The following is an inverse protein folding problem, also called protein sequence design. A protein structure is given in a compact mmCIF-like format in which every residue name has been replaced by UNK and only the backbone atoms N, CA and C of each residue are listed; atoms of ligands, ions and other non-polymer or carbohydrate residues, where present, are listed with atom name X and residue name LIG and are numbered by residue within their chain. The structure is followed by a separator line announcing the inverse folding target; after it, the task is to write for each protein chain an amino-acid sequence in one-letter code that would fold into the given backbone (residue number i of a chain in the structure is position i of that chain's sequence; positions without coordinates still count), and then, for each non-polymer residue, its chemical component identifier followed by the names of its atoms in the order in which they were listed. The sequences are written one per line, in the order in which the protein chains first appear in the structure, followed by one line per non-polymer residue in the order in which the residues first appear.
data_IF_227133659963
#
_entry.id   IF_227133659963
#
_cell.length_a   1.000
_cell.length_b   1.000
_cell.length_c   1.000
_cell.angle_alpha   90.00
_cell.angle_beta   90.00
_cell.angle_gamma   90.00
#
_symmetry.space_group_name_H-M   'P 1'
#
loop_
_entity.id
_entity.type
_entity.pdbx_description
1 polymer ?
#
# COMPACT_ATOMS: atom_id res chain seq x y z
N UNK A 1 -0.64 -6.92 -26.34
CA UNK A 1 -0.50 -5.69 -26.37
C UNK A 1 -0.92 -4.60 -27.23
N UNK A 2 -1.48 -5.23 -28.61
CA UNK A 2 -2.00 -4.24 -29.85
C UNK A 2 -3.33 -3.75 -29.27
N UNK A 3 -3.85 -4.83 -28.56
CA UNK A 3 -5.61 -4.80 -28.26
C UNK A 3 -5.93 -3.81 -27.48
N UNK A 4 -5.00 -3.71 -25.78
CA UNK A 4 -5.16 -2.39 -24.78
C UNK A 4 -5.04 -0.89 -25.46
N UNK A 5 -3.81 -0.92 -26.39
CA UNK A 5 -3.54 0.02 -26.43
C UNK A 5 -4.55 0.49 -27.51
N UNK A 6 -5.32 -0.03 -28.16
CA UNK A 6 -6.62 0.27 -29.21
C UNK A 6 -7.93 0.54 -28.56
N UNK A 7 -8.29 -0.25 -27.11
CA UNK A 7 -9.03 0.07 -26.20
C UNK A 7 -9.04 1.39 -25.61
N UNK A 8 -7.88 1.55 -25.32
CA UNK A 8 -7.33 2.91 -24.80
C UNK A 8 -7.80 4.35 -25.89
N UNK A 9 -7.14 3.99 -26.99
CA UNK A 9 -7.77 5.04 -28.27
C UNK A 9 -9.19 5.16 -28.36
N UNK A 10 -9.70 4.19 -28.70
CA UNK A 10 -11.45 4.26 -28.96
C UNK A 10 -12.30 4.98 -27.53
N UNK A 11 -11.82 4.91 -26.51
CA UNK A 11 -12.51 5.97 -25.21
C UNK A 11 -11.48 6.65 -25.18
N UNK A 12 -10.35 6.95 -25.70
CA UNK A 12 -10.31 8.74 -25.44
C UNK A 12 -10.53 9.49 -26.58
N UNK A 13 -11.23 8.93 -27.93
CA UNK A 13 -11.68 9.71 -29.41
C UNK A 13 -12.87 10.13 -28.90
N UNK A 14 -13.88 8.80 -28.16
CA UNK A 14 -14.97 8.67 -28.34
C UNK A 14 -15.27 10.15 -27.04
N UNK A 15 -14.61 9.52 -25.69
CA UNK A 15 -14.94 10.19 -24.42
C UNK A 15 -14.76 12.30 -25.10
N UNK A 16 -13.51 12.60 -25.94
CA UNK A 16 -12.96 13.85 -26.28
C UNK A 16 -14.01 14.47 -27.04
N UNK A 17 -14.90 13.63 -28.03
CA UNK A 17 -15.71 13.99 -29.03
C UNK A 17 -17.06 14.12 -28.27
N UNK A 18 -17.42 13.12 -27.65
CA UNK A 18 -18.63 13.77 -26.92
C UNK A 18 -18.56 14.46 -25.72
N UNK A 19 -17.59 15.03 -25.08
CA UNK A 19 -17.28 16.05 -24.15
C UNK A 19 -17.25 17.21 -24.59
N UNK A 20 -16.56 17.38 -25.50
CA UNK A 20 -16.58 18.91 -26.03
C UNK A 20 -18.26 18.66 -27.13
N UNK A 21 -18.85 17.89 -27.86
CA UNK A 21 -20.05 18.29 -28.07
C UNK A 21 -21.30 18.74 -27.35
N UNK A 22 -21.13 17.88 -25.90
CA UNK A 22 -21.69 17.77 -25.05
C UNK A 22 -21.96 19.97 -24.26
N UNK A 23 -20.60 20.00 -24.11
CA UNK A 23 -20.03 21.94 -23.95
C UNK A 23 -20.63 22.57 -24.98
N UNK A 24 -20.47 22.12 -26.20
CA UNK A 24 -20.81 23.24 -27.31
C UNK A 24 -22.20 23.68 -27.30
N UNK A 25 -23.37 22.44 -27.12
CA UNK A 25 -24.50 21.99 -27.30
C UNK A 25 -24.83 22.80 -25.85
N UNK A 26 -24.34 22.50 -24.75
CA UNK A 26 -24.25 23.12 -23.58
C UNK A 26 -24.85 24.63 -23.73
N UNK A 27 -23.84 24.88 -24.13
CA UNK A 27 -23.58 26.49 -23.92
C UNK A 27 -24.26 26.96 -25.23
N UNK A 28 -24.72 27.02 -26.82
CA UNK A 28 -25.99 27.29 -27.48
C UNK A 28 -27.48 27.38 -27.04
N UNK A 29 -27.14 25.75 -26.31
CA UNK A 29 -28.93 25.96 -25.90
C UNK A 29 -29.11 26.60 -24.81
N UNK A 30 -28.31 27.23 -24.19
CA UNK A 30 -29.00 28.66 -23.34
C UNK A 30 -29.24 29.67 -23.92
N UNK A 31 -28.92 29.69 -25.28
CA UNK A 31 -29.10 31.55 -25.91
C UNK A 31 -30.41 31.09 -26.25
N UNK A 32 -30.86 29.74 -27.01
CA UNK A 32 -32.02 29.42 -27.42
C UNK A 32 -33.47 29.31 -26.61
N UNK A 33 -32.93 28.66 -25.14
CA UNK A 33 -33.49 27.80 -24.47
C UNK A 33 -34.44 28.91 -23.40
N UNK A 34 -33.44 29.55 -23.15
CA UNK A 34 -33.85 30.91 -22.66
C UNK A 34 -35.09 31.21 -22.52
N UNK A 35 -35.45 31.43 -24.15
CA UNK A 35 -37.09 31.96 -24.19
C UNK A 35 -38.33 31.37 -24.19
N UNK A 36 -37.93 30.13 -23.65
CA UNK A 36 -39.15 29.43 -23.67
C UNK A 36 -38.87 28.43 -22.15
N UNK A 37 -38.24 28.50 -21.48
CA UNK A 37 -38.25 27.99 -20.47
C UNK A 37 -37.88 29.00 -19.12
N UNK A 38 -37.95 28.34 -17.72
CA UNK A 38 -37.72 29.05 -16.75
C UNK A 38 -36.86 29.16 -16.48
N UNK A 39 -36.28 29.82 -15.90
CA UNK A 39 -34.54 30.34 -16.03
C UNK A 39 -34.15 29.45 -15.01
N UNK A 40 -34.85 28.99 -14.03
CA UNK A 40 -34.05 28.05 -12.67
C UNK A 40 -33.68 26.55 -13.68
N UNK A 41 -34.59 26.33 -14.41
CA UNK A 41 -34.80 24.90 -15.20
C UNK A 41 -33.36 25.34 -16.25
N UNK A 42 -33.42 26.07 -16.82
CA UNK A 42 -32.21 26.65 -17.49
C UNK A 42 -30.80 26.71 -16.98
N UNK A 43 -30.90 27.07 -16.02
CA UNK A 43 -29.47 27.06 -15.23
C UNK A 43 -29.06 25.22 -14.87
N UNK A 44 -30.11 24.63 -14.34
CA UNK A 44 -30.24 23.44 -13.80
C UNK A 44 -29.46 22.43 -15.06
N UNK A 45 -30.19 22.54 -16.13
CA UNK A 45 -29.55 21.90 -17.16
C UNK A 45 -28.36 22.17 -17.95
N UNK A 46 -27.83 23.69 -18.10
CA UNK A 46 -26.62 24.24 -18.04
C UNK A 46 -25.62 23.33 -17.19
N UNK A 47 -25.66 23.63 -16.12
CA UNK A 47 -25.07 23.35 -14.81
C UNK A 47 -24.58 21.46 -14.97
N UNK A 48 -25.73 20.91 -15.51
CA UNK A 48 -25.22 19.32 -15.77
C UNK A 48 -24.95 18.95 -16.85
N UNK A 49 -25.28 19.80 -18.18
CA UNK A 49 -24.51 19.58 -19.29
C UNK A 49 -22.69 20.31 -19.38
N UNK A 50 -22.38 21.06 -18.30
CA UNK A 50 -20.87 21.07 -17.87
C UNK A 50 -20.47 20.01 -17.20
N UNK A 51 -21.44 19.82 -16.36
CA UNK A 51 -20.88 18.53 -15.29
C UNK A 51 -20.56 16.80 -16.03
N UNK A 52 -21.24 16.92 -17.26
CA UNK A 52 -21.39 15.71 -17.94
C UNK A 52 -20.24 16.12 -19.20
N UNK A 53 -19.87 17.37 -19.67
CA UNK A 53 -19.17 17.59 -20.62
C UNK A 53 -17.59 17.32 -20.07
N UNK A 54 -17.42 18.28 -19.36
CA UNK A 54 -15.91 17.81 -18.00
C UNK A 54 -15.80 16.42 -17.16
N UNK A 55 -16.59 15.67 -17.09
CA UNK A 55 -16.53 14.37 -16.73
C UNK A 55 -16.17 13.52 -18.07
N UNK A 56 -16.57 14.18 -18.98
CA UNK A 56 -15.96 12.66 -20.26
C UNK A 56 -14.56 13.56 -20.74
N UNK A 57 -14.25 15.05 -20.85
CA UNK A 57 -13.08 15.27 -21.00
C UNK A 57 -11.73 14.80 -19.60
N UNK A 58 -12.25 14.64 -18.23
CA UNK A 58 -11.42 13.91 -17.01
C UNK A 58 -11.28 12.40 -17.61
N UNK A 59 -12.55 12.05 -18.09
CA UNK A 59 -12.17 10.28 -18.55
C UNK A 59 -11.09 10.38 -19.95
N UNK A 60 -11.07 10.90 -20.59
CA UNK A 60 -10.13 11.26 -21.91
C UNK A 60 -8.64 11.37 -21.34
N UNK A 61 -8.48 12.66 -20.61
CA UNK A 61 -7.42 12.89 -19.75
C UNK A 61 -7.06 11.32 -19.15
N UNK A 62 -7.72 11.24 -18.28
CA UNK A 62 -7.48 9.71 -17.35
C UNK A 62 -6.97 8.41 -18.32
N UNK A 63 -7.46 8.28 -20.15
CA UNK A 63 -7.01 7.25 -20.90
C UNK A 63 -5.73 7.75 -21.21
N UNK A 64 -5.56 9.29 -21.72
CA UNK A 64 -4.38 9.71 -21.96
C UNK A 64 -2.80 9.28 -21.16
N UNK A 65 -3.68 9.97 -19.62
CA UNK A 65 -2.86 9.55 -18.90
C UNK A 65 -2.14 7.95 -18.68
N UNK A 66 -3.31 6.92 -18.63
CA UNK A 66 -3.13 5.70 -18.57
C UNK A 66 -2.15 4.97 -20.08
N UNK A 67 -2.42 5.59 -21.44
CA UNK A 67 -2.05 5.65 -22.42
C UNK A 67 -0.15 5.56 -21.94
N UNK A 68 0.25 6.63 -21.53
CA UNK A 68 1.32 7.23 -21.14
C UNK A 68 2.15 6.16 -19.63
N UNK A 69 1.32 6.00 -19.01
CA UNK A 69 1.51 4.86 -17.72
C UNK A 69 1.87 3.06 -18.54
N UNK A 70 1.29 2.96 -19.51
CA UNK A 70 1.04 1.90 -20.14
C UNK A 70 2.63 1.63 -20.88
N UNK A 71 2.72 2.81 -21.92
CA UNK A 71 4.15 2.81 -22.47
C UNK A 71 5.38 3.01 -21.67
N UNK A 72 5.64 3.82 -20.67
CA UNK A 72 6.27 4.25 -19.77
C UNK A 72 7.11 2.47 -19.30
N UNK A 73 5.53 1.32 -18.51
CA UNK A 73 5.72 0.32 -18.18
C UNK A 73 6.20 -0.86 -19.21
N UNK A 74 6.08 -0.50 -20.46
CA UNK A 74 6.60 -1.38 -21.74
C UNK A 74 8.10 -1.09 -21.73
N UNK A 75 8.49 0.14 -22.00
CA UNK A 75 10.11 0.68 -21.93
C UNK A 75 10.61 0.09 -20.07
N UNK A 76 9.97 -0.48 -19.28
CA UNK A 76 10.67 -0.97 -18.14
C UNK A 76 11.22 0.63 -17.04
N UNK A 77 10.36 1.46 -17.32
CA UNK A 77 10.30 2.86 -16.69
C UNK A 77 9.64 2.68 -15.44
N UNK A 78 9.95 3.23 -13.93
CA UNK A 78 9.16 3.41 -12.90
C UNK A 78 7.11 3.81 -13.63
N UNK A 79 6.29 3.45 -12.81
CA UNK A 79 5.22 3.73 -12.80
C UNK A 79 4.73 4.86 -12.45
N UNK A 80 4.48 5.97 -13.14
CA UNK A 80 3.86 6.82 -12.42
C UNK A 80 3.45 7.44 -11.46
N UNK A 81 2.47 6.41 -11.07
CA UNK A 81 2.08 6.71 -9.37
C UNK A 81 3.06 6.65 -7.90
N UNK A 82 3.99 5.61 -8.73
CA UNK A 82 5.21 5.25 -8.11
C UNK A 82 5.89 6.13 -7.85
N UNK A 83 6.29 6.92 -9.09
CA UNK A 83 6.88 8.28 -8.77
C UNK A 83 6.83 8.98 -8.43
N UNK A 84 5.55 9.71 -8.82
CA UNK A 84 4.95 11.12 -8.20
C UNK A 84 4.77 10.71 -6.60
N UNK A 85 4.70 9.68 -6.19
CA UNK A 85 4.44 9.43 -4.38
C UNK A 85 5.88 8.93 -4.01
N UNK A 86 7.00 9.00 -4.71
CA UNK A 86 8.23 8.46 -4.23
C UNK A 86 8.53 9.14 -2.81
N UNK A 87 8.44 10.80 -3.00
CA UNK A 87 8.89 11.74 -1.65
C UNK A 87 7.36 10.72 -0.33
N UNK A 88 6.63 9.23 -0.28
CA UNK A 88 6.20 8.87 0.83
C UNK A 88 7.13 7.48 0.58
N UNK A 89 7.74 7.10 0.41
CA UNK A 89 8.62 6.00 0.52
C UNK A 89 9.32 5.77 1.67
N UNK A 90 9.35 4.43 2.13
CA UNK A 90 10.06 3.68 2.88
C UNK A 90 11.46 4.86 3.23
N UNK A 91 11.89 4.02 2.24
CA UNK A 91 13.36 4.69 1.80
C UNK A 91 13.47 6.59 1.88
N UNK A 92 13.06 7.00 1.18
CA UNK A 92 12.78 8.31 1.55
C UNK A 92 13.02 9.23 2.95
N UNK A 93 12.09 8.54 3.68
CA UNK A 93 11.51 8.58 5.63
C UNK A 93 12.90 8.63 6.19
N UNK A 94 13.27 7.46 5.86
CA UNK A 94 14.59 6.74 6.57
C UNK A 94 15.49 7.73 5.86
N UNK A 95 15.74 8.76 5.09
CA UNK A 95 17.08 9.23 4.71
C UNK A 95 16.57 10.70 5.61
N UNK A 96 15.81 11.04 5.24
CA UNK A 96 15.23 12.48 5.88
C UNK A 96 15.05 12.52 7.51
N UNK A 97 16.38 12.63 8.10
CA UNK A 97 16.01 12.78 9.26
C UNK A 97 15.68 14.53 9.92
N UNK A 98 14.52 14.37 9.77
CA UNK A 98 13.94 15.92 10.26
C UNK A 98 13.71 16.98 9.28
N UNK A 99 12.78 17.16 8.44
CA UNK A 99 11.89 18.26 7.75
C UNK A 99 10.61 17.69 6.77
N UNK A 100 9.61 17.61 7.36
CA UNK A 100 8.56 17.91 6.15
C UNK A 100 7.52 18.60 6.57
N UNK A 101 7.58 19.68 6.07
CA UNK A 101 6.29 21.17 6.29
C UNK A 101 5.08 20.15 5.78
N UNK A 102 3.96 19.98 6.71
CA UNK A 102 2.44 19.19 5.94
C UNK A 102 1.55 20.49 5.75
N UNK A 103 0.74 20.14 5.25
CA UNK A 103 -0.16 21.58 5.31
C UNK A 103 -0.87 21.96 7.08
N UNK A 104 -0.27 22.84 6.98
CA UNK A 104 -1.15 23.36 8.81
C UNK A 104 -1.87 23.94 8.81
N UNK A 105 -2.94 23.21 8.47
CA UNK A 105 -4.59 24.13 8.42
C UNK A 105 -5.33 22.81 9.68
N UNK A 106 -4.71 23.06 11.10
CA UNK A 106 -5.25 22.09 12.24
C UNK A 106 -6.96 22.13 12.44
N UNK A 107 -7.42 23.32 12.07
CA UNK A 107 -8.81 23.64 12.34
C UNK A 107 -9.47 22.69 11.38
N UNK A 108 -9.09 23.11 10.06
CA UNK A 108 -9.87 22.62 8.95
C UNK A 108 -9.70 21.01 8.99
N UNK A 109 -8.27 20.52 9.76
CA UNK A 109 -8.34 19.22 9.23
C UNK A 109 -8.75 18.57 10.91
N UNK A 110 -9.07 18.75 11.42
CA UNK A 110 -9.69 18.93 12.52
C UNK A 110 -11.77 18.02 12.47
N UNK A 111 -12.08 19.33 11.64
CA UNK A 111 -13.01 19.81 11.13
C UNK A 111 -13.78 18.14 10.10
N UNK A 112 -12.40 17.78 9.30
CA UNK A 112 -12.56 16.92 8.25
C UNK A 112 -12.45 15.26 8.96
N UNK A 113 -12.40 15.02 10.16
CA UNK A 113 -12.06 14.39 10.99
C UNK A 113 -10.39 13.63 10.90
N UNK A 114 -9.37 14.69 10.43
CA UNK A 114 -8.31 14.31 10.20
C UNK A 114 -7.48 13.09 11.53
N UNK A 115 -6.62 12.13 10.94
CA UNK A 115 -5.73 11.54 12.48
C UNK A 115 -5.31 12.87 13.11
N UNK A 116 -5.14 11.99 14.55
CA UNK A 116 -4.41 12.86 15.53
C UNK A 116 -3.15 12.68 14.94
N UNK A 117 -2.32 12.23 14.38
CA UNK A 117 -0.41 12.07 13.83
C UNK A 117 -0.97 11.70 12.17
N UNK A 118 -0.22 12.31 11.43
CA UNK A 118 0.18 12.33 10.20
C UNK A 118 1.69 11.96 10.17
N UNK A 119 1.88 11.81 8.61
CA UNK A 119 2.92 11.29 8.03
C UNK A 119 4.50 12.43 8.44
N UNK A 120 5.44 11.47 8.61
CA UNK A 120 6.34 13.03 8.82
C UNK A 120 6.34 13.32 10.20
N UNK A 121 5.22 13.38 10.87
CA UNK A 121 5.32 13.21 12.69
C UNK A 121 6.69 12.98 13.37
N UNK A 122 7.72 13.42 14.26
CA UNK A 122 8.61 12.59 14.82
C UNK A 122 7.80 12.28 16.16
N UNK A 123 7.86 11.16 16.56
CA UNK A 123 6.71 10.53 17.39
C UNK A 123 8.18 9.62 18.75
N UNK A 124 8.16 9.64 19.92
CA UNK A 124 8.59 8.83 20.84
C UNK A 124 7.67 7.96 21.62
N UNK A 125 8.24 6.65 21.27
CA UNK A 125 7.21 5.33 21.51
C UNK A 125 7.57 5.28 23.22
N UNK A 126 5.96 5.07 23.89
CA UNK A 126 6.19 5.47 25.30
C UNK A 126 6.75 3.97 25.97
N UNK A 127 7.28 4.47 27.38
CA UNK A 127 8.03 3.51 27.89
C UNK A 127 6.95 2.24 27.89
N UNK A 128 7.81 1.30 28.61
CA UNK A 128 6.65 -0.51 28.79
C UNK A 128 5.83 -0.41 29.50
N UNK A 129 6.02 0.15 31.02
CA UNK A 129 5.33 0.49 32.08
C UNK A 129 4.04 1.30 31.53
N UNK A 130 3.92 2.39 30.62
CA UNK A 130 3.17 3.43 30.08
C UNK A 130 2.02 2.91 29.07
N UNK A 131 2.78 1.67 28.61
CA UNK A 131 1.89 1.14 27.60
C UNK A 131 1.24 0.03 28.03
N UNK A 132 1.53 -1.12 28.91
CA UNK A 132 1.44 -1.96 29.68
C UNK A 132 0.16 -1.48 30.63
N UNK A 133 0.30 -0.56 31.42
CA UNK A 133 -1.12 0.53 31.65
C UNK A 133 -1.97 0.80 30.64
N UNK A 134 -2.15 0.33 29.58
CA UNK A 134 -3.54 0.84 28.29
C UNK A 134 -3.82 -0.68 28.09
N UNK A 135 -3.00 -1.45 28.38
CA UNK A 135 -3.88 -3.20 27.91
C UNK A 135 -4.66 -3.81 28.85
N UNK A 136 -5.63 -4.71 28.27
CA UNK A 136 -6.64 -5.18 28.93
C UNK A 136 -5.81 -6.67 29.23
N UNK A 137 -6.39 -7.88 30.17
CA UNK A 137 -6.06 -8.76 30.05
C UNK A 137 -5.44 -9.60 29.36
N UNK A 138 -5.83 -9.70 27.76
CA UNK A 138 -5.12 -9.89 27.14
C UNK A 138 -3.70 -9.40 26.29
N UNK A 139 -3.46 -8.37 27.04
CA UNK A 139 -2.15 -7.60 26.69
C UNK A 139 -2.90 -6.70 25.38
N UNK A 140 -3.94 -6.67 24.90
CA UNK A 140 -3.98 -5.91 24.06
C UNK A 140 -4.70 -4.41 24.17
N UNK A 141 -5.01 -3.23 23.12
CA UNK A 141 -5.65 -2.35 23.21
C UNK A 141 -6.31 -1.90 22.06
N UNK A 142 -8.03 -2.14 22.20
CA UNK A 142 -9.00 -2.16 21.06
C UNK A 142 -8.78 -3.48 20.48
N UNK A 143 -8.62 -4.57 20.87
CA UNK A 143 -8.23 -5.85 20.84
C UNK A 143 -7.00 -6.30 19.95
N UNK A 144 -5.92 -4.95 19.36
CA UNK A 144 -4.68 -4.92 19.24
C UNK A 144 -3.40 -5.66 19.67
N UNK A 145 -3.08 -6.80 19.73
CA UNK A 145 -1.71 -7.13 20.93
C UNK A 145 -0.96 -6.21 20.83
N UNK A 146 -0.23 -5.90 22.14
CA UNK A 146 1.15 -5.38 22.14
C UNK A 146 1.87 -6.81 21.95
N UNK A 147 2.89 -6.93 21.66
CA UNK A 147 3.96 -7.83 21.24
C UNK A 147 5.34 -7.92 21.74
N UNK A 148 5.93 -8.91 22.13
CA UNK A 148 7.21 -9.16 22.73
C UNK A 148 8.51 -8.29 22.15
N UNK A 149 8.02 -8.66 20.78
CA UNK A 149 8.92 -8.10 19.57
C UNK A 149 9.03 -6.43 19.79
N UNK A 150 7.75 -6.03 19.92
CA UNK A 150 7.83 -4.66 20.18
C UNK A 150 8.70 -3.80 21.53
N UNK A 151 8.79 -4.41 22.55
CA UNK A 151 9.07 -3.60 23.67
C UNK A 151 10.74 -3.45 23.50
N UNK A 152 11.47 -3.42 22.25
CA UNK A 152 13.39 -2.78 21.99
C UNK A 152 12.90 -1.74 22.18
N UNK A 153 11.57 -1.25 21.29
CA UNK A 153 11.62 -0.18 20.51
C UNK A 153 11.00 1.06 21.92
N UNK A 154 10.14 0.71 23.26
CA UNK A 154 9.91 1.37 24.14
C UNK A 154 10.96 2.47 24.52
N UNK A 155 10.65 3.71 24.53
CA UNK A 155 11.53 4.77 24.83
C UNK A 155 11.99 5.65 23.58
N UNK A 156 12.18 4.93 22.75
CA UNK A 156 13.06 5.51 21.22
C UNK A 156 11.75 6.25 20.57
N UNK A 157 12.99 6.79 19.58
CA UNK A 157 12.24 8.53 18.68
C UNK A 157 11.99 7.75 17.34
N UNK A 158 11.01 8.23 16.46
CA UNK A 158 10.83 7.19 15.13
C UNK A 158 9.96 8.52 14.33
N UNK A 159 9.70 8.11 13.31
CA UNK A 159 9.00 8.97 12.25
C UNK A 159 8.14 8.10 11.71
N UNK A 160 6.45 8.87 12.19
CA UNK A 160 5.38 8.04 11.44
C UNK A 160 5.50 7.56 10.03
N UNK A 161 5.59 6.75 9.42
CA UNK A 161 5.23 6.59 8.09
C UNK A 161 4.78 6.21 7.39
N UNK A 162 3.03 5.55 8.27
CA UNK A 162 1.57 5.41 7.59
C UNK A 162 0.81 5.68 8.77
N UNK A 163 -0.55 6.78 8.34
CA UNK A 163 -1.51 6.44 9.61
C UNK A 163 -2.22 5.40 8.72
N UNK A 164 -2.05 4.13 9.59
CA UNK A 164 -2.87 2.58 8.89
C UNK A 164 -4.28 2.95 9.30
N UNK A 165 -4.91 3.93 8.41
CA UNK A 165 -6.69 3.63 8.47
C UNK A 165 -7.68 2.97 8.97
N UNK A 166 -7.10 1.97 7.61
CA UNK A 166 -7.66 0.32 7.57
C UNK A 166 -6.98 -0.41 7.63
N UNK A 167 -7.53 -1.90 7.07
CA UNK A 167 -6.64 -2.96 6.70
C UNK A 167 -7.75 -3.40 6.02
N UNK A 168 -7.09 -4.76 4.83
CA UNK A 168 -7.98 -5.64 4.25
C UNK A 168 -7.96 -7.21 4.70
N UNK A 169 -9.24 -7.67 4.90
CA UNK A 169 -9.32 -9.23 5.56
C UNK A 169 -9.20 -10.12 4.62
N UNK A 170 -7.68 -10.12 4.68
CA UNK A 170 -7.31 -11.49 3.42
C UNK A 170 -8.16 -12.52 3.84
N UNK A 171 -7.80 -12.98 5.20
CA UNK A 171 -8.52 -14.29 5.59
C UNK A 171 -9.62 -14.94 5.92
N UNK A 172 -10.35 -13.44 6.29
CA UNK A 172 -12.01 -14.00 6.70
C UNK A 172 -12.75 -13.50 5.38
N UNK A 173 -13.80 -12.46 5.31
CA UNK A 173 -14.44 -11.99 4.90
C UNK A 173 -13.92 -11.50 3.07
N UNK A 174 -12.82 -10.63 3.47
CA UNK A 174 -12.61 -9.93 2.27
C UNK A 174 -12.45 -8.74 1.55
N UNK A 175 -12.92 -7.99 3.23
CA UNK A 175 -13.70 -6.62 3.52
C UNK A 175 -12.77 -5.48 3.93
N UNK A 176 -12.71 -4.46 3.67
CA UNK A 176 -12.04 -3.31 3.82
C UNK A 176 -12.59 -3.37 5.44
N UNK A 177 -11.74 -2.73 6.55
CA UNK A 177 -11.93 -2.66 7.92
C UNK A 177 -11.25 -1.74 8.20
N UNK A 178 -11.75 -0.43 9.30
CA UNK A 178 -11.58 0.60 9.87
C UNK A 178 -10.63 -0.74 11.20
N UNK A 179 -9.35 0.25 10.83
CA UNK A 179 -8.38 0.29 12.26
C UNK A 179 -8.29 1.41 12.75
N UNK A 180 -8.69 1.54 13.97
CA UNK A 180 -9.00 3.33 14.48
C UNK A 180 -7.50 3.58 14.94
N UNK A 181 -6.85 4.64 15.12
CA UNK A 181 -5.75 5.28 16.11
C UNK A 181 -4.61 4.35 15.81
N UNK A 182 -4.32 3.76 14.91
CA UNK A 182 -3.34 3.11 14.66
C UNK A 182 -2.32 3.97 13.59
N UNK A 183 -0.57 3.84 13.84
CA UNK A 183 0.33 4.61 12.65
C UNK A 183 0.89 3.03 12.12
N UNK A 184 1.93 2.85 11.58
CA UNK A 184 3.07 2.35 11.39
C UNK A 184 4.64 3.20 11.87
N UNK A 185 6.29 3.28 12.29
CA UNK A 185 6.81 3.87 12.25
C UNK A 185 7.78 3.43 11.24
N UNK A 186 8.57 3.87 10.70
CA UNK A 186 9.44 3.67 9.46
C UNK A 186 10.62 2.44 10.32
N UNK A 187 10.86 1.96 9.65
CA UNK A 187 11.86 0.93 9.79
C UNK A 187 11.42 -0.03 10.90
N UNK A 188 10.50 -0.16 11.51
CA UNK A 188 9.74 -0.60 12.74
C UNK A 188 9.27 -1.75 12.43
N UNK A 189 9.70 -3.29 11.69
CA UNK A 189 8.84 -4.38 11.44
C UNK A 189 9.02 -5.66 12.20
N UNK A 190 8.31 -6.50 12.74
CA UNK A 190 8.32 -7.64 13.50
C UNK A 190 9.31 -8.51 12.98
N UNK A 191 10.32 -9.00 13.99
CA UNK A 191 11.28 -10.03 13.86
C UNK A 191 11.08 -11.54 13.62
N UNK A 192 9.53 -11.58 14.30
CA UNK A 192 9.25 -13.05 14.57
C UNK A 192 9.85 -13.59 15.45
N UNK A 193 11.04 -13.40 16.43
CA UNK A 193 11.55 -13.73 17.26
C UNK A 193 10.88 -14.41 18.47
N UNK A 194 9.69 -13.47 18.70
CA UNK A 194 8.31 -14.58 19.89
C UNK A 194 7.49 -15.13 19.19
N UNK A 195 7.73 -15.64 17.93
CA UNK A 195 6.57 -16.20 17.16
C UNK A 195 7.05 -17.44 16.09
N UNK A 196 7.96 -18.24 16.82
CA UNK A 196 8.87 -19.15 16.17
C UNK A 196 9.24 -19.15 14.68
N UNK A 197 10.30 -17.79 14.83
CA UNK A 197 10.92 -17.25 13.87
C UNK A 197 10.13 -17.12 12.38
N UNK A 198 8.83 -16.52 12.79
CA UNK A 198 8.18 -16.23 11.27
C UNK A 198 8.32 -14.84 10.38
N UNK A 199 8.58 -15.36 9.66
CA UNK A 199 9.77 -15.02 8.35
C UNK A 199 8.83 -13.39 7.84
N UNK A 200 7.41 -13.12 7.93
CA UNK A 200 6.13 -12.17 6.92
C UNK A 200 7.29 -10.80 7.24
N UNK A 201 7.79 -10.35 8.31
CA UNK A 201 8.57 -9.07 8.67
C UNK A 201 7.19 -7.65 8.20
N UNK A 202 6.04 -8.12 8.98
CA UNK A 202 5.45 -7.31 9.09
C UNK A 202 5.72 -5.89 9.68
N UNK A 203 4.57 -4.99 9.22
CA UNK A 203 4.98 -3.52 9.75
C UNK A 203 4.46 -3.42 11.39
N UNK A 204 5.23 -3.17 12.15
CA UNK A 204 4.71 -2.91 13.96
C UNK A 204 3.36 -1.82 13.65
N UNK A 205 2.47 -1.95 13.96
CA UNK A 205 1.23 -1.32 14.10
C UNK A 205 1.31 -1.06 15.49
N UNK A 206 0.96 0.86 15.54
CA UNK A 206 1.02 1.25 16.74
C UNK A 206 -0.19 1.92 16.79
N UNK A 207 -0.48 1.78 18.28
CA UNK A 207 -1.49 2.96 18.46
C UNK A 207 -0.99 4.08 18.96
N UNK A 208 -1.96 5.28 18.91
CA UNK A 208 -1.54 6.29 19.10
C UNK A 208 -1.28 6.91 20.32
N UNK A 209 -2.17 5.84 20.96
CA UNK A 209 -1.90 6.09 22.78
C UNK A 209 -0.50 5.72 23.16
N UNK A 210 0.00 4.51 22.63
CA UNK A 210 1.60 4.13 22.62
C UNK A 210 2.58 5.16 22.90
N UNK A 211 2.25 6.27 21.91
CA UNK A 211 3.42 7.12 20.90
C UNK A 211 3.11 8.59 21.60
N UNK A 212 3.77 9.78 21.98
CA UNK A 212 3.43 10.39 22.06
C UNK A 212 4.62 11.44 20.98
N UNK A 213 3.80 12.82 20.73
CA UNK A 213 4.87 13.38 19.85
C UNK A 213 6.32 14.69 20.55
N UNK A 214 7.10 14.24 19.66
CA UNK A 214 8.24 14.73 19.98
C UNK A 214 8.69 16.09 19.48
N UNK A 215 9.45 16.89 19.66
CA UNK A 215 10.43 17.80 18.96
C UNK A 215 11.86 17.19 18.76
N UNK A 216 12.22 16.73 19.58
CA UNK A 216 13.52 15.42 19.38
C UNK A 216 13.42 14.86 18.34
N UNK A 217 14.56 15.50 17.15
CA UNK A 217 14.72 14.21 16.20
C UNK A 217 15.26 12.91 16.70
N UNK A 218 14.86 12.00 15.39
CA UNK A 218 15.47 10.91 15.99
C UNK A 218 17.01 10.49 15.98
N UNK A 219 17.63 11.55 15.53
CA UNK A 219 19.63 11.10 15.58
C UNK A 219 19.79 11.78 17.34
N UNK A 220 19.08 12.20 17.88
CA UNK A 220 19.65 11.77 19.48
C UNK A 220 19.50 10.79 19.97
N UNK A 221 20.77 10.14 19.81
CA UNK A 221 20.78 8.55 20.41
C UNK A 221 20.80 8.96 21.84
N UNK A 222 19.12 8.99 22.82
CA UNK A 222 18.88 8.56 23.93
C UNK A 222 19.14 6.95 24.04
N UNK A 223 20.36 6.45 25.04
CA UNK A 223 20.46 5.67 25.00
C UNK A 223 19.09 4.94 25.70
N UNK A 224 19.15 3.98 25.23
CA UNK A 224 17.93 2.67 25.64
C UNK A 224 18.57 2.76 26.79
N UNK A 225 17.05 2.86 28.15
CA UNK A 225 17.26 2.80 29.12
C UNK A 225 16.59 1.22 29.33
N UNK A 226 17.43 0.52 29.04
CA UNK A 226 17.35 -0.92 29.34
C UNK A 226 17.50 -0.86 30.56
N UNK A 227 16.51 -0.58 31.82
CA UNK A 227 16.03 -1.18 33.19
C UNK A 227 16.08 -3.02 32.96
N UNK A 228 17.35 -3.29 33.39
CA UNK A 228 17.70 -4.82 33.43
C UNK A 228 16.41 -5.33 33.68
N UNK A 229 16.01 -6.89 32.94
CA UNK A 229 15.17 -7.37 33.79
C UNK A 229 15.09 -8.38 35.46
N UNK A 230 15.63 -7.44 36.05
CA UNK A 230 16.40 -7.86 37.40
C UNK A 230 16.89 -6.78 38.11
N UNK A 231 16.24 -6.20 38.57
CA UNK A 231 15.94 -5.51 40.15
C UNK A 231 15.23 -4.50 40.09
N UNK A 232 13.63 -4.49 40.30
CA UNK A 232 12.48 -3.82 40.98
C UNK A 232 11.66 -5.09 41.81
N UNK A 233 11.81 -4.44 43.27
CA UNK A 233 11.12 -4.98 44.24
C UNK A 233 9.97 -5.61 44.30
N UNK A 234 9.59 -6.94 44.90
CA UNK A 234 8.42 -7.03 45.45
C UNK A 234 7.84 -6.08 46.23
N UNK A 235 7.24 -5.55 45.68
CA UNK A 235 5.66 -5.05 46.22
C UNK A 235 4.89 -4.38 45.35
N UNK A 236 3.31 -4.12 45.69
CA UNK A 236 2.21 -3.84 45.24
C UNK A 236 2.11 -4.23 43.49
N UNK A 237 1.64 -5.46 42.86
CA UNK A 237 0.25 -5.23 42.84
C UNK A 237 -0.09 -4.82 41.44
N UNK A 238 0.09 -5.77 40.20
CA UNK A 238 -0.13 -6.39 39.21
C UNK A 238 0.89 -6.70 38.41
N UNK A 239 0.55 -7.85 37.96
CA UNK A 239 1.75 -8.56 37.05
C UNK A 239 0.84 -8.28 35.79
N UNK A 240 1.32 -7.14 35.13
CA UNK A 240 0.87 -6.49 33.51
C UNK A 240 1.88 -7.43 32.99
N UNK A 241 1.85 -8.34 32.27
CA UNK A 241 3.04 -9.13 31.54
C UNK A 241 2.13 -9.14 29.84
N UNK A 242 3.29 -9.32 29.14
CA UNK A 242 2.54 -9.27 27.09
C UNK A 242 1.16 -10.51 27.55
N UNK A 243 0.42 -10.30 26.61
CA UNK A 243 -0.92 -11.37 26.28
C UNK A 243 -0.08 -12.98 25.46
N UNK A 244 -0.77 -13.90 25.61
CA UNK A 244 -0.14 -14.88 24.95
C UNK A 244 0.22 -15.05 23.15
N UNK A 245 1.57 -15.39 22.89
CA UNK A 245 1.80 -15.28 21.78
C UNK A 245 1.82 -16.75 20.86
N UNK A 246 0.94 -17.48 21.86
CA UNK A 246 0.92 -19.05 21.63
C UNK A 246 -0.61 -19.62 22.45
N UNK A 247 -1.04 -20.16 21.64
CA UNK A 247 -2.40 -20.42 21.89
C UNK A 247 -3.30 -22.38 21.66
N UNK A 248 -2.49 -23.48 22.87
CA UNK A 248 -3.09 -24.28 22.39
C UNK A 248 -4.90 -24.88 22.14
N UNK A 249 -4.59 -25.46 20.90
CA UNK A 249 -6.16 -26.23 20.69
C UNK A 249 -6.35 -27.28 21.38
N UNK A 250 -7.41 -27.59 22.34
CA UNK A 250 -7.53 -28.56 22.88
C UNK A 250 -7.85 -30.15 22.18
N UNK A 251 -8.20 -29.84 20.42
CA UNK A 251 -7.70 -30.83 19.82
C UNK A 251 -7.44 -31.26 19.39
N UNK A 252 -6.62 -30.82 19.05
CA UNK A 252 -5.44 -30.97 18.08
C UNK A 252 -3.89 -30.95 18.59
N UNK A 253 -3.10 -31.54 18.19
CA UNK A 253 -1.16 -31.33 17.70
C UNK A 253 -0.59 -30.15 17.74
N UNK A 254 -1.33 -28.92 16.88
CA UNK A 254 -0.87 -28.14 16.92
C UNK A 254 -2.13 -27.18 17.62
N UNK A 255 -1.16 -25.56 17.76
CA UNK A 255 -1.66 -24.28 18.71
C UNK A 255 -1.62 -23.40 17.68
N UNK A 256 -2.52 -22.24 17.64
CA UNK A 256 -2.61 -21.18 17.05
C UNK A 256 -1.60 -19.41 17.73
N UNK A 257 -0.59 -18.79 16.63
CA UNK A 257 0.06 -17.98 17.09
C UNK A 257 -0.96 -16.89 17.13
N UNK A 258 -0.92 -16.42 18.01
CA UNK A 258 -1.67 -14.39 18.64
C UNK A 258 -0.35 -13.28 18.65
N UNK A 259 -0.74 -12.77 16.79
CA UNK A 259 0.16 -11.87 16.70
C UNK A 259 -0.51 -10.53 16.04
N UNK A 260 -0.23 -9.10 15.86
CA UNK A 260 -1.21 -8.02 15.33
C UNK A 260 -1.72 -8.74 14.32
N UNK A 261 -1.49 -9.30 13.44
CA UNK A 261 -1.94 -9.76 12.01
C UNK A 261 -3.17 -10.71 12.39
N UNK A 262 -3.31 -11.76 13.23
CA UNK A 262 -3.94 -12.17 13.33
C UNK A 262 -4.99 -12.28 14.14
N UNK A 263 -5.14 -10.75 14.51
CA UNK A 263 -6.00 -10.46 15.37
C UNK A 263 -6.50 -9.15 14.82
N UNK A 264 -6.37 -8.74 13.26
CA UNK A 264 -6.73 -7.50 13.01
C UNK A 264 -8.38 -7.55 12.68
N UNK A 265 -8.66 -8.46 12.51
CA UNK A 265 -10.30 -8.79 12.40
C UNK A 265 -11.02 -8.36 13.74
N UNK A 266 -10.34 -8.80 14.81
CA UNK A 266 -11.08 -8.61 15.55
C UNK A 266 -10.19 -6.99 16.40
N UNK A 267 -9.49 -6.31 15.86
CA UNK A 267 -9.09 -5.10 16.39
C UNK A 267 -9.67 -4.08 15.13
N UNK A 268 -10.68 -4.61 14.05
CA UNK A 268 -11.19 -3.58 13.24
C UNK A 268 -12.42 -3.61 13.20
N UNK A 269 -12.93 -2.96 12.30
CA UNK A 269 -14.29 -2.79 12.13
C UNK A 269 -14.93 -2.79 10.64
N UNK A 270 -15.65 -3.87 10.57
CA UNK A 270 -16.19 -3.41 8.62
C UNK A 270 -16.56 -2.24 8.32
N UNK A 271 -16.04 -1.74 6.79
CA UNK A 271 -16.28 -0.76 6.29
C UNK A 271 -17.69 -0.67 5.60
N UNK A 272 -18.53 0.49 4.57
CA UNK A 272 -19.72 0.36 3.55
C UNK A 272 -18.32 0.50 2.38
N UNK A 273 -18.69 -0.07 1.33
CA UNK A 273 -17.86 -0.36 0.02
C UNK A 273 -17.65 1.24 -0.54
N UNK A 274 -18.81 1.81 -0.33
CA UNK A 274 -19.52 3.07 -1.33
C UNK A 274 -18.43 4.50 0.40
N UNK A 275 -17.85 4.19 1.09
CA UNK A 275 -17.69 5.29 2.07
C UNK A 275 -16.36 5.72 1.66
N UNK A 276 -16.40 7.14 0.91
CA UNK A 276 -15.52 7.92 0.28
C UNK A 276 -14.10 8.24 1.15
N UNK A 277 -14.51 7.96 2.65
CA UNK A 277 -13.63 8.46 3.32
C UNK A 277 -12.34 7.13 3.50
N UNK A 278 -12.65 5.99 2.62
CA UNK A 278 -11.54 5.00 2.57
C UNK A 278 -10.56 5.70 1.50
N UNK A 279 -10.60 6.97 0.71
CA UNK A 279 -10.19 7.00 -0.30
C UNK A 279 -9.37 8.53 0.26
N UNK A 280 -10.41 8.94 1.02
CA UNK A 280 -9.70 10.43 1.49
C UNK A 280 -8.76 10.82 2.45
N UNK A 281 -9.40 10.00 3.42
CA UNK A 281 -8.40 9.66 4.76
C UNK A 281 -6.88 9.43 4.70
N UNK A 282 -6.52 8.80 3.65
CA UNK A 282 -5.02 8.64 3.36
C UNK A 282 -4.23 9.69 2.92
N UNK A 283 -5.21 10.44 2.14
CA UNK A 283 -4.46 11.68 1.37
C UNK A 283 -4.89 13.10 2.65
N UNK A 284 -5.52 13.01 3.36
CA UNK A 284 -5.34 14.11 4.13
C UNK A 284 -4.74 13.81 5.67
N UNK A 285 -4.55 12.39 5.96
CA UNK A 285 -2.98 11.72 6.64
C UNK A 285 -1.77 11.72 6.07
N UNK A 286 -1.58 12.01 4.83
CA UNK A 286 -0.37 12.61 4.60
C UNK A 286 0.29 11.08 3.43
N UNK A 287 -0.91 9.90 3.80
CA UNK A 287 0.13 9.25 2.77
C UNK A 287 0.26 9.02 1.87
N UNK A 288 -0.33 9.95 0.43
CA UNK A 288 -0.51 9.81 -0.20
C UNK A 288 0.08 11.55 -0.74
N UNK A 289 0.85 12.05 -1.88
CA UNK A 289 0.95 13.55 -2.43
C UNK A 289 -0.51 13.24 -3.38
N UNK A 290 -0.93 14.46 -3.57
CA UNK A 290 -1.84 15.11 -4.13
C UNK A 290 -1.47 14.58 -5.68
N UNK A 291 -0.78 14.90 -6.21
CA UNK A 291 -0.27 14.05 -7.79
C UNK A 291 -0.73 12.74 -8.00
N UNK A 292 -0.28 12.18 -7.28
CA UNK A 292 -0.12 10.72 -7.07
C UNK A 292 -1.78 10.40 -7.02
N UNK A 293 -2.67 10.79 -6.29
CA UNK A 293 -4.09 10.74 -5.84
C UNK A 293 -5.09 11.25 -7.17
N UNK A 294 -4.72 12.10 -7.78
CA UNK A 294 -4.71 12.45 -8.82
C UNK A 294 -4.59 11.73 -10.22
N UNK A 295 -3.53 10.88 -10.06
CA UNK A 295 -3.34 10.32 -11.17
C UNK A 295 -3.92 8.64 -10.68
N UNK A 296 -4.38 8.26 -9.45
CA UNK A 296 -5.09 7.14 -9.51
C UNK A 296 -6.33 7.72 -9.90
N UNK A 297 -6.94 8.71 -9.26
CA UNK A 297 -7.82 8.75 -9.35
C UNK A 297 -8.92 9.23 -11.39
N UNK A 298 -8.25 9.50 -11.93
CA UNK A 298 -8.05 9.78 -13.26
C UNK A 298 -8.08 8.44 -13.84
N UNK A 299 -6.98 7.30 -13.38
CA UNK A 299 -6.78 6.25 -13.90
C UNK A 299 -8.56 5.05 -13.13
N UNK A 300 -9.07 5.57 -11.90
CA UNK A 300 -10.07 4.57 -12.05
C UNK A 300 -11.49 5.13 -12.54
N UNK A 301 -11.35 6.62 -12.65
CA UNK A 301 -12.05 6.94 -13.58
C UNK A 301 -12.40 6.51 -15.05
N UNK A 302 -11.92 6.37 -16.01
CA UNK A 302 -11.12 5.84 -17.19
C UNK A 302 -11.47 4.56 -17.00
N UNK A 303 -10.97 3.83 -16.05
CA UNK A 303 -10.84 2.30 -16.25
C UNK A 303 -12.64 1.62 -15.73
N UNK A 304 -13.55 2.59 -15.18
CA UNK A 304 -14.50 2.98 -15.12
C UNK A 304 -15.91 2.96 -16.45
N UNK A 305 -15.68 3.85 -17.01
CA UNK A 305 -16.27 3.96 -18.67
C UNK A 305 -15.29 2.62 -19.36
N UNK A 306 -14.19 1.78 -19.08
CA UNK A 306 -13.63 0.96 -20.04
C UNK A 306 -14.34 -0.01 -19.75
N UNK A 307 -15.13 -0.40 -17.95
CA UNK A 307 -15.69 -1.74 -17.81
C UNK A 307 -17.24 -1.05 -18.16
N UNK A 308 -17.73 -0.22 -18.11
CA UNK A 308 -18.68 -0.29 -18.92
C UNK A 308 -18.89 -0.58 -20.37
N UNK A 309 -18.25 -0.06 -20.77
CA UNK A 309 -17.81 -0.31 -22.57
C UNK A 309 -17.36 -1.74 -23.14
N UNK A 310 -17.17 -2.38 -22.09
CA UNK A 310 -16.70 -3.53 -22.23
C UNK A 310 -15.12 -3.66 -22.87
N UNK A 311 -14.20 -2.56 -22.13
CA UNK A 311 -12.93 -2.47 -23.05
C UNK A 311 -11.77 -3.01 -21.98
N UNK A 312 -10.99 -2.87 -22.11
CA UNK A 312 -9.50 -3.56 -21.43
C UNK A 312 -9.06 -2.88 -20.30
N UNK A 313 -9.40 -2.82 -18.86
CA UNK A 313 -9.02 -1.69 -17.72
C UNK A 313 -7.71 -1.56 -18.03
N UNK A 314 -6.88 -0.51 -17.36
CA UNK A 314 -5.72 -0.81 -16.63
C UNK A 314 -5.22 -1.03 -15.53
N UNK A 315 -3.86 -1.80 -15.47
CA UNK A 315 -3.09 -2.23 -16.41
C UNK A 315 -3.84 -3.31 -16.64
N UNK A 316 -3.69 -3.56 -17.58
CA UNK A 316 -4.30 -5.01 -18.59
C UNK A 316 -3.61 -6.19 -17.57
N UNK A 317 -4.49 -7.49 -16.69
CA UNK A 317 -4.40 -8.37 -16.30
C UNK A 317 -4.75 -9.50 -17.44
N UNK A 318 -3.92 -10.53 -17.26
CA UNK A 318 -4.39 -11.48 -18.71
C UNK A 318 -4.07 -12.76 -17.03
N UNK A 319 -5.13 -13.96 -17.55
CA UNK A 319 -5.08 -15.22 -16.79
C UNK A 319 -4.53 -16.31 -17.41
N UNK A 320 -3.45 -17.23 -17.20
CA UNK A 320 -3.10 -18.08 -18.60
C UNK A 320 -4.11 -19.19 -17.83
N UNK A 321 -4.23 -20.21 -19.15
CA UNK A 321 -5.37 -20.86 -19.79
C UNK A 321 -4.63 -23.00 -18.96
N UNK A 322 -3.20 -22.50 -18.72
CA UNK A 322 -2.70 -23.97 -18.21
C UNK A 322 -3.11 -24.03 -16.64
N UNK A 323 -3.73 -25.32 -16.11
CA UNK A 323 -3.91 -25.65 -15.01
C UNK A 323 -2.08 -25.99 -14.17
N UNK A 324 -1.18 -26.27 -15.12
CA UNK A 324 0.09 -26.44 -14.49
C UNK A 324 0.95 -25.20 -14.42
N UNK A 325 1.50 -24.91 -13.33
CA UNK A 325 2.25 -23.50 -12.94
C UNK A 325 3.68 -24.11 -13.04
N UNK A 326 4.49 -23.57 -13.93
CA UNK A 326 5.71 -23.94 -14.43
C UNK A 326 6.70 -23.26 -12.97
N UNK A 327 7.73 -24.94 -12.14
CA UNK A 327 8.60 -24.68 -11.48
C UNK A 327 9.98 -23.82 -11.99
N UNK A 328 10.65 -23.31 -11.47
CA UNK A 328 11.60 -22.58 -11.62
C UNK A 328 12.39 -22.23 -10.26
N UNK A 329 13.66 -22.97 -10.16
CA UNK A 329 14.61 -22.86 -8.86
C UNK A 329 15.83 -22.11 -9.41
N UNK A 330 15.72 -20.82 -9.16
CA UNK A 330 17.07 -20.09 -9.37
C UNK A 330 17.80 -20.22 -8.23
N UNK A 331 17.05 -20.39 -7.09
CA UNK A 331 17.84 -20.71 -5.74
C UNK A 331 18.52 -19.93 -5.27
N UNK A 332 17.77 -18.20 -5.56
CA UNK A 332 18.18 -17.30 -5.75
C UNK A 332 18.63 -16.56 -3.83
N UNK A 333 19.69 -15.74 -3.46
CA UNK A 333 20.31 -15.38 -2.05
C UNK A 333 20.13 -14.11 -1.93
N UNK A 334 19.47 -13.38 -0.85
CA UNK A 334 19.62 -11.91 -0.25
C UNK A 334 20.78 -11.25 -0.80
N UNK A 335 20.71 -10.14 -1.16
CA UNK A 335 21.65 -9.57 -2.10
C UNK A 335 21.77 -9.20 -3.58
N UNK A 336 21.32 -10.68 -3.93
CA UNK A 336 21.55 -10.66 -5.42
C UNK A 336 20.62 -9.60 -6.30
N UNK A 337 20.78 -9.50 -7.51
CA UNK A 337 20.70 -8.56 -8.38
C UNK A 337 19.58 -9.31 -9.27
N UNK A 338 18.19 -8.91 -9.37
CA UNK A 338 17.35 -9.78 -10.04
C UNK A 338 16.70 -8.86 -11.15
N UNK A 339 15.76 -9.19 -12.48
CA UNK A 339 15.11 -8.43 -13.04
C UNK A 339 13.48 -8.73 -12.58
N UNK A 340 12.68 -8.34 -12.43
CA UNK A 340 11.28 -8.93 -12.66
C UNK A 340 10.95 -9.10 -14.05
N UNK A 341 10.29 -10.11 -14.70
CA UNK A 341 10.20 -10.71 -15.41
C UNK A 341 9.04 -9.59 -16.81
N UNK A 342 8.77 -9.80 -18.04
CA UNK A 342 7.69 -9.45 -18.82
C UNK A 342 6.68 -9.63 -18.06
N UNK A 343 5.52 -8.86 -18.06
CA UNK A 343 4.42 -9.41 -18.03
C UNK A 343 3.29 -10.37 -18.50
N UNK A 344 3.86 -10.53 -19.80
CA UNK A 344 3.20 -11.43 -20.75
C UNK A 344 3.66 -12.98 -20.14
N UNK A 345 5.20 -13.08 -20.19
CA UNK A 345 6.05 -14.19 -19.46
C UNK A 345 5.46 -14.38 -18.02
N UNK A 346 5.43 -14.01 -17.36
CA UNK A 346 4.47 -14.19 -15.79
C UNK A 346 3.01 -14.29 -15.80
N UNK A 347 2.19 -13.83 -16.88
CA UNK A 347 1.02 -14.27 -17.28
C UNK A 347 0.64 -15.74 -18.07
N UNK A 348 1.81 -16.52 -18.57
CA UNK A 348 2.05 -17.33 -18.70
C UNK A 348 2.69 -18.26 -17.79
N UNK A 349 2.68 -17.89 -16.76
CA UNK A 349 2.93 -18.80 -15.83
C UNK A 349 1.68 -19.17 -14.59
N UNK A 350 0.51 -18.90 -14.85
CA UNK A 350 -0.34 -18.28 -13.83
C UNK A 350 -1.11 -19.09 -14.09
N UNK A 351 -2.03 -19.64 -13.11
CA UNK A 351 -3.46 -20.58 -13.42
C UNK A 351 -4.37 -19.97 -13.57
N UNK A 352 -5.69 -20.40 -14.16
CA UNK A 352 -6.85 -20.04 -13.92
C UNK A 352 -6.85 -18.77 -13.10
N UNK A 353 -6.94 -18.78 -11.83
CA UNK A 353 -6.99 -18.03 -10.91
C UNK A 353 -6.13 -16.57 -10.47
N UNK A 354 -4.56 -16.43 -11.57
CA UNK A 354 -4.52 -16.06 -11.50
C UNK A 354 -2.77 -16.12 -10.39
N UNK A 355 -2.57 -17.55 -10.32
CA UNK A 355 -1.07 -18.11 -9.31
C UNK A 355 -0.25 -18.88 -9.99
N UNK A 356 0.42 -19.05 -9.23
CA UNK A 356 2.12 -19.86 -9.19
C UNK A 356 1.81 -20.55 -8.22
N UNK A 357 1.86 -21.58 -8.33
CA UNK A 357 1.89 -22.28 -6.64
C UNK A 357 1.71 -22.09 -5.81
N UNK A 358 -0.25 -21.91 -5.47
CA UNK A 358 -0.54 -21.16 -4.48
C UNK A 358 -0.26 -19.57 -4.45
N UNK A 359 0.50 -19.18 -4.92
CA UNK A 359 0.64 -17.42 -4.75
C UNK A 359 0.19 -17.18 -5.41
N UNK A 360 -0.95 -16.06 -5.28
CA UNK A 360 -1.15 -14.83 -6.16
C UNK A 360 -0.25 -13.86 -7.45
N UNK A 361 -0.65 -13.36 -7.71
CA UNK A 361 0.22 -11.97 -9.36
C UNK A 361 -0.98 -10.96 -9.12
N UNK A 362 -0.78 -10.52 -8.05
CA UNK A 362 -1.37 -9.26 -8.22
C UNK A 362 -1.70 -8.01 -8.84
N UNK A 363 -2.45 -7.08 -9.44
CA UNK A 363 -2.34 -6.39 -10.14
C UNK A 363 -0.95 -5.15 -9.56
N UNK A 364 -1.05 -5.01 -8.38
CA UNK A 364 -0.42 -3.90 -8.19
C UNK A 364 1.54 -4.29 -8.43
N UNK A 365 1.61 -5.61 -8.56
CA UNK A 365 2.92 -6.25 -8.86
C UNK A 365 3.36 -5.51 -9.86
N UNK A 366 2.69 -5.71 -11.41
CA UNK A 366 2.70 -5.00 -12.46
C UNK A 366 3.76 -4.10 -12.81
N UNK A 367 3.41 -2.41 -11.71
CA UNK A 367 4.17 -1.26 -11.23
C UNK A 367 5.60 -1.94 -11.71
N UNK A 368 6.21 -2.87 -10.73
CA UNK A 368 7.88 -3.47 -11.17
C UNK A 368 8.07 -4.44 -11.92
N UNK A 369 7.49 -4.58 -12.88
CA UNK A 369 7.57 -5.16 -13.54
C UNK A 369 8.79 -4.97 -14.98
N UNK A 370 9.57 -5.59 -15.43
CA UNK A 370 10.90 -5.03 -16.39
C UNK A 370 12.04 -4.36 -15.82
N UNK A 371 11.60 -4.13 -14.21
CA UNK A 371 12.99 -3.37 -13.51
C UNK A 371 13.91 -4.17 -12.80
N UNK A 372 15.07 -3.63 -12.05
CA UNK A 372 15.84 -4.27 -11.45
C UNK A 372 15.90 -4.09 -10.16
N UNK A 373 15.67 -5.32 -9.20
CA UNK A 373 15.56 -5.30 -7.54
C UNK A 373 17.09 -5.84 -7.13
N UNK A 374 17.31 -6.18 -5.68
CA UNK A 374 18.00 -6.57 -4.85
C UNK A 374 16.81 -7.48 -4.14
N UNK A 375 17.33 -8.88 -3.85
CA UNK A 375 16.82 -9.81 -2.81
C UNK A 375 16.75 -9.36 -1.89
N UNK A 376 15.81 -8.79 -0.95
CA UNK A 376 16.15 -8.54 0.45
C UNK A 376 16.26 -9.85 1.51
N UNK A 377 15.14 -11.27 1.07
CA UNK A 377 14.86 -12.21 1.56
C UNK A 377 14.15 -13.24 1.04
N UNK A 378 14.42 -14.42 1.33
CA UNK A 378 13.90 -15.76 0.74
C UNK A 378 12.74 -16.30 2.23
N UNK A 379 12.01 -16.18 1.89
CA UNK A 379 10.72 -16.61 2.76
C UNK A 379 10.15 -18.43 3.05
N UNK A 380 10.58 -18.97 3.81
CA UNK A 380 10.24 -20.36 3.71
C UNK A 380 8.86 -20.81 4.82
N UNK A 381 8.44 -19.67 5.80
CA UNK A 381 7.19 -19.90 6.84
C UNK A 381 7.02 -18.69 7.29
N UNK A 382 5.64 -17.95 7.17
CA UNK A 382 5.04 -17.09 7.77
C UNK A 382 3.68 -18.01 8.79
N UNK A 383 3.28 -17.20 9.48
CA UNK A 383 1.47 -17.56 10.49
C UNK A 383 1.07 -17.03 9.05
N UNK A 384 -0.01 -17.52 9.07
CA UNK A 384 -1.33 -17.02 8.12
C UNK A 384 -2.27 -16.38 9.19
N UNK A 385 -2.32 -15.32 8.49
CA UNK A 385 -3.66 -14.25 9.39
C UNK A 385 -4.87 -15.18 9.85
N UNK A 386 -5.31 -15.44 8.71
CA UNK A 386 -6.45 -16.18 9.33
C UNK A 386 -6.91 -17.26 9.94
N UNK A 387 -5.95 -18.27 9.56
CA UNK A 387 -6.14 -19.42 10.99
C UNK A 387 -4.68 -19.09 12.21
N UNK A 388 -3.96 -18.34 11.77
CA UNK A 388 -3.32 -18.15 13.09
C UNK A 388 -2.05 -19.42 13.30
N UNK A 389 -2.02 -20.27 11.52
CA UNK A 389 -1.19 -21.45 11.88
C UNK A 389 0.18 -21.21 11.15
N UNK A 390 1.27 -21.79 11.47
CA UNK A 390 2.65 -21.65 10.92
C UNK A 390 2.39 -22.43 9.52
N UNK A 391 2.50 -21.58 8.44
CA UNK A 391 2.38 -22.03 6.90
C UNK A 391 4.11 -22.13 6.83
N UNK A 392 4.45 -23.49 6.62
CA UNK A 392 5.36 -24.20 5.88
C UNK A 392 5.45 -23.48 4.49
N UNK A 393 6.21 -22.94 3.56
CA UNK A 393 6.12 -23.06 2.17
C UNK A 393 6.76 -24.09 1.23
N UNK A 394 6.23 -24.49 0.76
CA UNK A 394 6.59 -26.03 -0.29
C UNK A 394 7.66 -25.65 -1.40
N UNK A 395 7.31 -24.38 -1.54
CA UNK A 395 8.27 -23.30 -2.65
C UNK A 395 8.29 -22.14 -2.04
N UNK A 396 9.34 -21.55 -1.83
CA UNK A 396 9.59 -20.33 -0.79
C UNK A 396 9.08 -19.29 -1.61
N UNK A 397 9.22 -18.02 -1.01
CA UNK A 397 8.68 -16.77 -2.04
C UNK A 397 10.29 -15.70 -1.68
N UNK A 398 9.98 -15.21 -2.71
CA UNK A 398 11.41 -14.10 -2.59
C UNK A 398 10.62 -12.70 -2.33
N UNK A 399 11.11 -11.93 -1.45
CA UNK A 399 10.87 -10.47 -1.09
C UNK A 399 12.15 -9.80 -1.64
N UNK A 400 11.54 -8.52 -2.31
CA UNK A 400 12.73 -7.48 -3.27
C UNK A 400 12.62 -6.14 -2.29
N UNK A 401 13.92 -6.03 -2.39
CA UNK A 401 14.08 -4.58 -1.90
C UNK A 401 13.50 -2.89 -2.41
N UNK A 402 12.92 -2.21 -2.10
CA UNK A 402 11.93 -1.58 -2.15
C UNK A 402 10.80 -1.51 -2.82
N UNK A 403 10.39 -2.89 -3.07
CA UNK A 403 9.23 -3.23 -3.33
C UNK A 403 8.08 -3.60 -2.38
N UNK A 404 7.18 -2.56 -2.83
CA UNK A 404 5.97 -2.68 -1.41
C UNK A 404 4.82 -2.62 -2.12
N UNK A 405 3.39 -3.20 -1.30
CA UNK A 405 1.95 -2.50 -1.89
C UNK A 405 2.01 -1.48 -1.65
N UNK A 406 1.97 -0.60 -2.70
CA UNK A 406 1.34 0.80 -3.07
C UNK A 406 0.05 1.25 -2.92
N UNK A 407 -0.77 -0.19 -1.81
CA UNK A 407 -2.21 0.77 -2.23
C UNK A 407 -2.89 1.13 -3.22
N UNK A 408 -2.42 1.63 -4.37
CA UNK A 408 -2.98 1.99 -5.40
C UNK A 408 -4.89 1.80 -5.43
N UNK A 409 -4.46 0.13 -6.12
CA UNK A 409 -5.48 -0.69 -6.72
C UNK A 409 -6.56 -0.77 -5.23
N UNK A 410 -6.01 -0.53 -3.80
CA UNK A 410 -7.06 -1.32 -2.63
C UNK A 410 -7.02 -0.13 -1.75
N UNK A 411 -8.37 1.07 -2.44
CA UNK A 411 -8.34 2.30 -1.92
C UNK A 411 -7.04 2.70 -1.18
N UNK A 412 -5.94 3.06 -1.70
CA UNK A 412 -4.47 3.31 -0.83
C UNK A 412 -5.18 2.95 0.26
N UNK A 413 -4.71 1.57 0.81
CA UNK A 413 -4.42 0.77 1.84
C UNK A 413 -3.24 1.17 1.99
N UNK A 414 -2.82 1.57 3.36
CA UNK A 414 -1.48 2.13 4.08
C UNK A 414 -1.10 1.11 4.87
N UNK A 415 -1.51 -0.41 4.87
CA UNK A 415 -0.64 -1.43 5.56
C UNK A 415 0.19 -1.37 4.52
N UNK A 416 1.92 -1.60 4.62
CA UNK A 416 2.44 -1.85 3.62
C UNK A 416 3.60 -2.95 3.36
N UNK A 417 2.94 -4.07 3.61
CA UNK A 417 3.30 -5.47 3.48
C UNK A 417 4.42 -5.49 1.99
N UNK A 418 4.99 -6.68 2.66
CA UNK A 418 5.86 -7.10 1.03
C UNK A 418 5.13 -8.21 -0.03
N UNK A 419 5.17 -7.68 -0.83
CA UNK A 419 4.34 -8.78 -2.10
C UNK A 419 5.93 -9.78 -1.86
N UNK A 420 4.94 -10.97 -1.75
CA UNK A 420 5.76 -12.07 -2.29
C UNK A 420 6.28 -12.59 -3.96
N UNK A 421 7.55 -12.60 -4.38
CA UNK A 421 7.48 -13.55 -5.49
C UNK A 421 7.66 -14.72 -5.80
N UNK A 422 7.60 -15.42 -6.77
CA UNK A 422 8.18 -16.56 -7.07
C UNK A 422 8.96 -16.32 -8.56
N UNK A 423 10.13 -17.70 -7.75
CA UNK A 423 11.33 -16.81 -8.59
C UNK A 423 11.14 -17.27 -10.34
N UNK A 424 10.08 -18.20 -10.91
CA UNK A 424 9.28 -18.13 -11.81
C UNK A 424 9.40 -16.54 -12.67
N UNK A 425 9.02 -15.62 -11.69
CA UNK A 425 8.60 -13.99 -12.45
C UNK A 425 10.10 -13.39 -12.06
N UNK A 426 10.94 -13.94 -11.85
CA UNK A 426 12.84 -13.45 -11.79
C UNK A 426 13.30 -13.51 -12.70
N UNK A 427 14.41 -12.99 -13.09
CA UNK A 427 15.37 -13.19 -14.24
C UNK A 427 16.69 -12.74 -12.93
N UNK A 428 17.53 -14.01 -13.10
CA UNK A 428 19.06 -13.48 -12.61
C UNK A 428 19.85 -12.47 -13.80
N UNK A 429 20.45 -12.04 -13.04
CA UNK A 429 20.93 -10.75 -14.09
C UNK A 429 22.47 -10.96 -13.43
N UNK A 430 23.34 -11.24 -14.90
CA UNK A 430 24.72 -11.74 -14.45
C UNK A 430 25.07 -10.21 -14.65
N UNK A 431 26.05 -10.11 -13.24
CA UNK A 431 26.81 -8.70 -12.85
C UNK A 431 27.86 -7.88 -13.58
N UNK A 432 27.78 -8.46 -15.07
CA UNK A 432 28.89 -7.74 -16.24
C UNK A 432 28.03 -7.38 -16.70
N UNK A 433 26.24 -7.36 -17.05
CA UNK A 433 25.66 -7.30 -17.99
C UNK A 433 24.75 -5.57 -17.42
N UNK A 434 25.42 -5.26 -16.95
CA UNK A 434 25.21 -3.68 -16.11
C UNK A 434 25.24 -2.29 -16.87
N UNK A 435 24.21 -1.61 -16.29
CA UNK A 435 24.39 -0.45 -16.59
C UNK A 435 24.38 0.08 -14.91
N UNK A 436 25.37 1.16 -14.15
CA UNK A 436 25.89 1.41 -13.33
C UNK A 436 24.95 1.27 -11.76
N UNK A 437 26.02 0.25 -11.00
CA UNK A 437 25.44 -0.35 -10.18
C UNK A 437 24.57 0.35 -8.70
N UNK A 438 25.20 1.96 -8.69
CA UNK A 438 24.83 2.48 -7.51
C UNK A 438 23.16 3.07 -7.37
N UNK A 439 22.61 2.56 -8.70
CA UNK A 439 20.83 2.70 -8.81
C UNK A 439 20.51 2.04 -9.87
N UNK A 440 20.03 0.99 -9.84
CA UNK A 440 19.64 -0.11 -10.72
C UNK A 440 18.45 0.35 -11.38
N UNK A 441 17.66 1.27 -11.27
CA UNK A 441 16.70 1.79 -11.87
C UNK A 441 16.69 3.25 -12.18
N UNK A 442 17.48 4.28 -12.46
CA UNK A 442 18.06 5.51 -12.02
C UNK A 442 17.65 5.47 -13.68
N UNK A 443 16.54 6.25 -14.10
CA UNK A 443 15.74 6.78 -15.04
C UNK A 443 17.02 7.45 -16.39
N UNK A 444 17.19 6.67 -17.47
CA UNK A 444 18.04 7.47 -18.54
C UNK A 444 17.44 8.85 -18.99
N UNK A 445 17.11 9.93 -18.02
CA UNK A 445 16.96 11.08 -18.76
C UNK A 445 18.14 11.31 -20.05
N UNK A 446 17.59 11.79 -21.22
CA UNK A 446 18.26 12.20 -22.16
C UNK A 446 19.03 13.37 -21.63
N UNK A 447 20.39 13.51 -21.41
CA UNK A 447 21.05 14.55 -21.15
C UNK A 447 20.84 15.67 -21.99
N UNK A 448 20.18 16.83 -21.31
CA UNK A 448 20.31 18.14 -22.19
C UNK A 448 21.63 18.67 -22.76
N UNK A 449 21.16 18.27 -23.78
CA UNK A 449 22.52 18.69 -25.15
C UNK A 449 22.83 20.14 -24.68
N UNK A 450 23.64 20.77 -23.85
CA UNK A 450 24.12 22.09 -24.27
C UNK A 450 25.33 21.82 -25.15
N UNK A 451 25.28 22.09 -26.55
CA UNK A 451 26.13 22.68 -27.30
C UNK A 451 25.53 23.44 -28.55
#
# INVERSE_FOLDING_TARGET
MHAATTSYRKTIIASSVAGLAVIAVTHAGQTLVSAILPVSFVVLLTALGWVVGLLLLLVALGGLLVNFRYSGRERGEEDLFLALNRARSEAELLDQTGRSKAVKFPKLRRWLGAPAYIVNDTVRIRSLQEIFDTLDANGCLDGLPFMPEMAKYCGTVGTVFRCVDKIYDYGGRKDMRRLKDTVSIAGLRCDGSAHDGCQAKCYILWKTAWIKRTEVPATSEVEPSVEQPGSVASDIGTDRSFGPTFVKDDDAADGRYVCQYTQLVRASTRMRPSDPRQDLRPLIAGNLRVTAFGVAMLTRLFNAVQRLRGGISFPPMYHGSSTASRHVDLNLQPGELVRVCDPEKIFESLNPSGRNRGLWFDRGMLSYCKRWYRVLSRVDKIIDDASGRMLRMKTPCIVLEGVDASGEHVRFLAQHDYPFWREAWLERVDPRTQPDASTPNRSLHPADGHR
#
